data_IF_071554206763
#
_entry.id   IF_071554206763
#
_cell.length_a   1.000
_cell.length_b   1.000
_cell.length_c   1.000
_cell.angle_alpha   90.00
_cell.angle_beta   90.00
_cell.angle_gamma   90.00
#
_symmetry.space_group_name_H-M   'P 1'
#
loop_
_entity.id
_entity.type
_entity.pdbx_description
1 polymer ?
#
# COMPACT_ATOMS: atom_id res chain seq x y z
N UNK A 1 6.26 44.03 -11.28
CA UNK A 1 5.77 42.82 -11.87
C UNK A 1 6.13 41.75 -10.63
N UNK A 2 5.31 41.65 -10.00
CA UNK A 2 5.74 40.52 -8.87
C UNK A 2 4.62 38.92 -9.25
N UNK A 3 5.74 37.46 -9.03
CA UNK A 3 5.27 36.66 -9.34
C UNK A 3 3.99 35.89 -8.75
N UNK A 4 3.16 35.27 -9.43
CA UNK A 4 2.40 34.00 -9.04
C UNK A 4 2.28 32.95 -9.94
N UNK A 5 3.26 31.88 -9.26
CA UNK A 5 2.83 30.32 -9.28
C UNK A 5 1.98 29.71 -8.94
N UNK A 6 0.67 29.29 -9.84
CA UNK A 6 -0.51 28.83 -8.29
C UNK A 6 -0.03 27.42 -8.68
N UNK A 7 0.46 26.89 -7.43
CA UNK A 7 0.95 25.52 -6.95
C UNK A 7 -0.36 25.13 -6.91
N UNK A 8 -1.23 23.95 -7.39
CA UNK A 8 -2.11 22.84 -6.83
C UNK A 8 -2.16 22.13 -5.69
N UNK A 9 -2.98 22.91 -4.31
CA UNK A 9 -2.76 22.15 -3.10
C UNK A 9 -3.00 20.37 -3.35
N UNK A 10 -2.17 20.16 -3.64
CA UNK A 10 -1.87 18.60 -3.65
C UNK A 10 -2.13 18.74 -1.86
N UNK A 11 -3.15 17.84 -1.33
CA UNK A 11 -3.86 17.16 -0.33
C UNK A 11 -2.26 16.25 0.28
N UNK A 12 -2.28 16.39 1.43
CA UNK A 12 -1.21 15.74 2.19
C UNK A 12 -1.76 14.38 2.20
N UNK A 13 -1.51 13.28 1.59
CA UNK A 13 -1.52 12.17 2.58
C UNK A 13 -1.09 12.17 3.93
N UNK A 14 -1.01 11.53 4.81
CA UNK A 14 -0.36 11.45 5.91
C UNK A 14 0.66 10.85 6.20
N UNK A 15 0.57 10.26 5.43
CA UNK A 15 1.75 9.12 4.93
C UNK A 15 3.24 9.10 4.05
N UNK A 16 2.91 10.15 3.34
CA UNK A 16 4.22 10.86 1.99
C UNK A 16 5.34 11.16 3.05
N UNK A 17 6.35 11.24 3.06
CA UNK A 17 7.58 11.90 3.24
C UNK A 17 8.01 13.22 2.83
N UNK A 18 7.57 14.38 3.37
CA UNK A 18 7.53 15.72 3.04
C UNK A 18 8.78 16.31 2.33
N UNK A 19 9.88 15.33 2.18
CA UNK A 19 11.21 16.00 1.35
C UNK A 19 11.18 15.26 0.08
N UNK A 20 12.32 15.88 -0.74
CA UNK A 20 12.61 15.26 -2.24
C UNK A 20 13.67 13.58 -1.48
N UNK A 21 13.27 12.56 -2.16
CA UNK A 21 14.36 11.37 -1.62
C UNK A 21 15.62 11.15 -2.83
N UNK A 22 15.98 11.80 -2.63
CA UNK A 22 17.38 12.10 -3.73
C UNK A 22 18.25 10.77 -3.40
N UNK A 23 18.03 9.98 -2.26
CA UNK A 23 18.53 8.60 -2.19
C UNK A 23 17.84 7.21 -2.54
N UNK A 24 17.69 6.51 -3.66
CA UNK A 24 17.41 5.53 -3.82
C UNK A 24 16.45 4.23 -2.54
N UNK A 25 17.61 4.66 -1.57
CA UNK A 25 16.56 4.12 -0.58
C UNK A 25 15.55 4.49 0.51
N UNK A 26 15.65 5.69 -0.03
CA UNK A 26 14.44 6.74 0.69
C UNK A 26 12.84 6.37 -0.30
N UNK A 27 13.27 6.01 -1.85
CA UNK A 27 12.33 5.53 -2.41
C UNK A 27 11.79 4.40 -2.06
N UNK A 28 12.77 3.30 -1.88
CA UNK A 28 12.15 1.82 -1.15
C UNK A 28 11.20 2.28 0.54
N UNK A 29 12.08 3.26 1.40
CA UNK A 29 10.94 4.02 2.19
C UNK A 29 9.89 4.52 2.09
N UNK A 30 9.56 4.88 1.07
CA UNK A 30 8.52 5.52 -0.01
C UNK A 30 7.32 4.47 0.16
N UNK A 31 7.58 3.73 -0.53
CA UNK A 31 6.84 1.95 -0.96
C UNK A 31 6.67 1.18 0.16
N UNK A 32 7.37 1.12 1.40
CA UNK A 32 7.59 0.54 2.50
C UNK A 32 6.24 1.33 3.18
N UNK A 33 6.04 2.12 3.15
CA UNK A 33 5.03 3.23 4.01
C UNK A 33 3.97 2.73 3.09
N UNK A 34 3.83 3.11 1.63
CA UNK A 34 2.55 2.68 0.97
C UNK A 34 1.83 1.39 1.22
N UNK A 35 2.96 0.47 1.68
CA UNK A 35 2.61 -1.27 2.12
C UNK A 35 1.84 -1.42 3.46
N UNK A 36 2.33 -0.42 4.16
CA UNK A 36 2.26 -0.70 5.65
C UNK A 36 0.53 0.53 5.78
N UNK A 37 0.39 1.30 4.95
CA UNK A 37 -1.05 1.66 4.65
C UNK A 37 -2.08 1.19 4.46
N UNK A 38 -1.55 0.28 3.00
CA UNK A 38 -2.24 -0.26 2.40
C UNK A 38 -2.76 -1.57 3.55
N UNK A 39 -1.68 -2.35 3.86
CA UNK A 39 -2.21 -3.56 4.91
C UNK A 39 -2.94 -2.96 6.04
N UNK A 40 -2.91 -2.07 6.68
CA UNK A 40 -3.33 -1.24 7.89
C UNK A 40 -5.06 -0.94 6.79
N UNK A 41 -5.01 -0.30 6.16
CA UNK A 41 -6.65 -0.49 5.29
C UNK A 41 -7.82 -1.57 5.23
N UNK A 42 -6.85 -2.26 4.33
CA UNK A 42 -7.47 -3.45 4.38
C UNK A 42 -8.02 -4.04 5.44
N UNK A 43 -6.99 -4.43 6.67
CA UNK A 43 -6.94 -4.75 7.93
C UNK A 43 -8.58 -4.09 8.58
N UNK A 44 -8.56 -3.05 8.56
CA UNK A 44 -9.52 -2.09 8.81
C UNK A 44 -10.84 -2.04 8.62
N UNK A 45 -11.12 -2.32 7.31
CA UNK A 45 -11.70 -2.61 6.38
C UNK A 45 -12.65 -3.85 6.75
N UNK A 46 -11.82 -4.92 6.68
CA UNK A 46 -12.13 -6.76 6.94
C UNK A 46 -12.76 -6.68 8.44
N UNK A 47 -11.97 -5.75 9.45
CA UNK A 47 -12.47 -5.56 10.66
C UNK A 47 -14.15 -4.98 11.04
N UNK A 48 -14.49 -4.31 10.11
CA UNK A 48 -15.22 -3.77 10.16
C UNK A 48 -16.75 -4.07 8.89
N UNK A 49 -16.28 -5.19 8.57
CA UNK A 49 -17.27 -5.45 7.41
C UNK A 49 -18.02 -6.85 7.99
N UNK A 50 -18.96 -7.83 7.79
CA UNK A 50 -19.42 -8.72 7.75
C UNK A 50 -19.88 -9.34 6.14
N UNK A 51 -19.84 -9.20 5.10
CA UNK A 51 -19.54 -9.24 3.86
C UNK A 51 -18.15 -10.28 3.52
N UNK A 52 -19.17 -11.79 3.44
CA UNK A 52 -17.50 -12.84 3.16
C UNK A 52 -16.76 -12.07 1.88
N UNK A 53 -17.57 -12.41 0.86
CA UNK A 53 -16.71 -12.11 -0.31
C UNK A 53 -15.77 -11.11 -0.32
N UNK A 54 -16.41 -9.85 -0.25
CA UNK A 54 -15.45 -8.48 -0.07
C UNK A 54 -14.55 -8.58 0.91
N UNK A 55 -14.91 -9.16 2.05
CA UNK A 55 -13.77 -9.76 3.14
C UNK A 55 -12.72 -10.76 2.73
N UNK A 56 -13.25 -12.14 1.63
CA UNK A 56 -12.66 -12.51 0.94
C UNK A 56 -11.11 -12.02 0.40
N UNK A 57 -11.86 -11.02 -0.60
CA UNK A 57 -10.96 -10.15 -1.88
C UNK A 57 -9.79 -9.40 -0.84
N UNK A 58 -10.49 -8.31 0.14
CA UNK A 58 -9.59 -7.65 0.88
C UNK A 58 -8.70 -8.52 1.69
N UNK A 59 -8.82 -9.70 1.44
CA UNK A 59 -7.94 -10.58 2.74
C UNK A 59 -6.74 -11.05 1.81
N UNK A 60 -7.28 -11.58 0.75
CA UNK A 60 -5.71 -11.83 -0.70
C UNK A 60 -5.04 -10.47 -0.86
N UNK A 61 -5.76 -9.33 -0.99
CA UNK A 61 -5.28 -8.04 -1.15
C UNK A 61 -4.05 -8.10 -0.32
N UNK A 62 -4.89 -7.77 0.93
CA UNK A 62 -3.95 -7.36 2.19
C UNK A 62 -2.59 -8.35 2.25
N UNK A 63 -2.51 -9.91 1.86
CA UNK A 63 -1.54 -10.74 2.31
C UNK A 63 -0.09 -11.04 0.93
N UNK A 64 -0.79 -10.19 -0.18
CA UNK A 64 0.29 -9.71 -1.29
C UNK A 64 0.68 -8.14 -0.68
N UNK A 65 0.16 -7.13 0.07
CA UNK A 65 1.00 -6.01 0.50
C UNK A 65 1.68 -6.86 1.49
N UNK A 66 1.36 -7.62 2.56
CA UNK A 66 2.84 -7.75 3.28
C UNK A 66 3.72 -8.68 2.85
N UNK A 67 3.43 -9.47 1.75
CA UNK A 67 4.86 -9.60 0.71
C UNK A 67 5.25 -8.63 0.17
N UNK A 68 5.10 -7.77 -0.74
CA UNK A 68 5.20 -6.47 -0.97
C UNK A 68 6.26 -5.72 -0.03
N UNK A 69 5.20 -5.58 1.38
CA UNK A 69 6.18 -4.99 2.58
C UNK A 69 7.58 -5.78 2.76
N UNK A 70 7.52 -7.09 2.59
CA UNK A 70 8.98 -8.04 2.92
C UNK A 70 9.58 -7.98 1.50
N UNK A 71 9.64 -7.88 0.12
CA UNK A 71 10.08 -7.55 -0.60
C UNK A 71 10.96 -6.25 -0.50
N UNK A 72 10.21 -5.08 -0.57
CA UNK A 72 11.32 -3.93 -0.45
C UNK A 72 11.62 -3.53 0.73
N UNK A 73 11.59 -4.44 1.97
CA UNK A 73 12.31 -4.57 2.90
C UNK A 73 13.78 -4.90 2.82
N UNK A 74 13.71 -6.41 1.83
CA UNK A 74 14.65 -6.84 1.75
C UNK A 74 15.86 -6.10 0.85
N UNK A 75 15.21 -4.90 -0.31
CA UNK A 75 15.92 -4.31 -0.76
C UNK A 75 16.11 -3.61 0.03
N UNK A 76 15.84 -2.69 0.80
CA UNK A 76 16.14 -1.19 1.58
C UNK A 76 17.32 -2.26 2.78
N UNK A 77 17.39 -3.71 3.27
CA UNK A 77 18.33 -4.06 3.68
C UNK A 77 19.82 -4.34 3.03
N UNK A 78 19.46 -4.85 1.37
CA UNK A 78 21.01 -4.87 0.95
C UNK A 78 21.44 -3.31 0.45
N UNK A 79 20.63 -2.55 0.33
CA UNK A 79 21.03 -1.45 -0.27
C UNK A 79 21.46 -0.15 0.97
N UNK A 80 20.74 -0.64 1.83
CA UNK A 80 20.84 0.29 3.81
C UNK A 80 22.24 -0.99 4.66
N UNK A 81 23.71 -0.24 4.61
CA UNK A 81 24.33 -0.74 4.88
C UNK A 81 23.53 -1.08 6.90
N UNK A 82 23.29 0.37 7.24
CA UNK A 82 23.23 0.68 8.88
C UNK A 82 21.36 -0.08 9.02
N UNK A 83 20.66 -0.06 8.34
CA UNK A 83 19.06 -0.75 8.00
C UNK A 83 20.12 -2.48 8.55
N UNK A 84 20.44 -2.61 7.88
CA UNK A 84 20.96 -4.09 7.78
C UNK A 84 21.67 -4.46 8.98
N UNK A 85 23.19 -3.56 9.48
CA UNK A 85 23.59 -3.82 10.68
C UNK A 85 22.04 -3.93 11.79
N UNK A 86 21.29 -3.17 11.89
CA UNK A 86 20.30 -3.01 13.04
C UNK A 86 19.57 -4.25 13.15
N UNK A 87 19.07 -4.62 11.99
CA UNK A 87 18.17 -5.91 11.19
C UNK A 87 19.06 -7.27 12.23
N UNK A 88 20.62 -7.27 12.05
CA UNK A 88 21.60 -8.22 12.49
C UNK A 88 21.12 -8.06 13.95
N UNK A 89 21.13 -6.97 14.45
CA UNK A 89 21.12 -7.11 16.06
C UNK A 89 19.80 -7.46 16.82
N UNK A 90 18.55 -6.95 15.99
CA UNK A 90 17.23 -7.44 16.36
C UNK A 90 17.17 -8.58 15.87
N UNK A 91 17.62 -9.49 15.05
CA UNK A 91 17.57 -11.09 14.83
C UNK A 91 18.20 -11.92 15.79
N UNK A 92 19.31 -11.23 16.61
CA UNK A 92 19.84 -12.06 17.51
C UNK A 92 19.22 -11.96 18.80
N UNK A 93 17.99 -10.97 19.23
CA UNK A 93 17.54 -10.77 20.58
C UNK A 93 16.26 -11.51 20.63
N UNK A 94 16.14 -12.59 19.66
CA UNK A 94 14.36 -13.39 20.00
C UNK A 94 13.90 -13.09 20.72
N UNK A 95 12.32 -13.02 20.05
CA UNK A 95 11.76 -11.67 20.94
C UNK A 95 10.63 -13.30 21.35
N UNK A 96 10.49 -13.06 22.75
CA UNK A 96 9.61 -13.71 23.75
C UNK A 96 8.29 -14.40 23.33
N UNK A 97 7.86 -14.89 24.30
CA UNK A 97 6.57 -15.56 23.73
C UNK A 97 5.31 -14.94 23.19
N UNK A 98 4.94 -15.28 21.98
CA UNK A 98 3.40 -14.37 21.45
C UNK A 98 2.30 -14.30 22.20
N UNK A 99 2.18 -13.25 22.72
CA UNK A 99 1.16 -12.93 23.49
C UNK A 99 0.03 -12.54 22.53
N UNK A 100 -1.09 -12.80 23.19
CA UNK A 100 -2.22 -12.50 22.32
C UNK A 100 -2.73 -10.89 22.38
N UNK A 101 -2.69 -10.28 20.92
CA UNK A 101 -3.09 -9.25 20.60
C UNK A 101 -4.69 -9.00 21.60
N UNK A 102 -5.23 -8.11 22.01
CA UNK A 102 -6.74 -7.10 22.12
C UNK A 102 -7.68 -7.77 21.65
N UNK A 103 -8.85 -8.30 21.92
CA UNK A 103 -9.67 -8.98 20.92
C UNK A 103 -10.23 -7.43 20.36
N UNK A 104 -10.37 -7.16 18.97
CA UNK A 104 -10.92 -5.94 18.28
C UNK A 104 -12.52 -6.19 18.01
N UNK A 105 -13.35 -4.83 18.54
CA UNK A 105 -14.57 -4.98 18.54
C UNK A 105 -15.18 -4.01 17.16
N UNK A 106 -15.82 -4.76 16.41
CA UNK A 106 -16.36 -4.46 14.77
C UNK A 106 -17.47 -3.37 14.78
N UNK A 107 -17.50 -2.62 14.03
CA UNK A 107 -18.86 -1.72 13.49
C UNK A 107 -19.04 -1.67 12.33
N UNK A 108 -20.07 -2.14 11.99
CA UNK A 108 -20.34 -2.27 10.66
C UNK A 108 -21.50 -1.54 10.22
N UNK A 109 -20.77 -0.76 9.29
CA UNK A 109 -21.58 0.18 8.63
C UNK A 109 -21.27 -0.13 6.75
N UNK A 110 -22.87 -0.68 6.22
CA UNK A 110 -22.78 -0.68 4.39
C UNK A 110 -22.41 -0.15 4.12
N UNK A 111 -22.76 1.34 4.02
CA UNK A 111 -22.77 2.23 3.47
C UNK A 111 -20.96 3.15 3.46
N UNK A 112 -20.48 2.86 4.55
CA UNK A 112 -18.75 2.42 4.22
C UNK A 112 -17.76 1.73 3.34
N UNK A 113 -18.59 0.36 2.90
CA UNK A 113 -18.07 -0.46 2.55
C UNK A 113 -17.71 -0.19 0.88
N UNK A 114 -18.96 0.60 0.65
CA UNK A 114 -18.69 1.09 -1.21
C UNK A 114 -17.44 2.42 -1.02
N UNK A 115 -17.59 2.92 0.00
CA UNK A 115 -16.44 3.71 0.00
C UNK A 115 -14.83 3.50 0.56
N UNK A 116 -15.22 2.32 1.06
CA UNK A 116 -13.75 1.61 1.29
C UNK A 116 -13.15 0.92 0.40
N UNK A 117 -14.10 0.21 -0.60
CA UNK A 117 -13.54 -0.07 -2.36
C UNK A 117 -12.65 0.99 -2.93
N UNK A 118 -13.93 2.27 -3.09
CA UNK A 118 -13.40 3.21 -3.73
C UNK A 118 -11.68 3.73 -3.38
N UNK A 119 -11.89 3.59 -2.07
CA UNK A 119 -10.44 3.92 -1.10
C UNK A 119 -9.16 3.33 -1.37
N UNK A 120 -9.85 2.01 -1.52
CA UNK A 120 -8.49 1.12 -1.23
C UNK A 120 -8.46 1.36 -3.34
N UNK A 121 -9.06 0.93 -4.24
CA UNK A 121 -8.70 1.43 -5.29
C UNK A 121 -8.05 2.87 -5.94
N UNK A 122 -8.16 3.79 -5.41
CA UNK A 122 -7.71 4.87 -4.87
C UNK A 122 -6.15 4.25 -4.61
N UNK A 123 -6.08 4.06 -3.21
CA UNK A 123 -4.73 3.39 -3.15
C UNK A 123 -3.91 2.37 -3.74
N UNK A 124 -4.23 1.81 -4.92
CA UNK A 124 -3.50 1.56 -5.46
C UNK A 124 -3.18 1.48 -6.59
N UNK A 125 -4.05 2.53 -7.26
CA UNK A 125 -3.26 3.47 -7.98
C UNK A 125 -2.23 4.55 -7.39
N UNK A 126 -2.49 5.10 -6.69
CA UNK A 126 -1.42 5.98 -5.56
C UNK A 126 -0.09 4.87 -5.79
N UNK A 127 0.05 3.51 -5.23
CA UNK A 127 0.95 2.77 -5.02
C UNK A 127 1.80 2.90 -6.74
N UNK A 128 0.55 2.43 -7.64
CA UNK A 128 0.93 2.34 -9.11
C UNK A 128 2.17 3.12 -9.50
N UNK A 129 1.48 4.58 -9.34
CA UNK A 129 2.18 5.76 -9.64
C UNK A 129 3.70 6.05 -9.29
N UNK A 130 3.48 5.67 -7.77
CA UNK A 130 4.34 5.72 -7.02
C UNK A 130 5.45 4.80 -7.92
N UNK A 131 5.07 3.57 -7.99
CA UNK A 131 6.28 2.23 -7.97
C UNK A 131 6.54 2.71 -9.51
N UNK A 132 6.23 3.26 -10.85
CA UNK A 132 6.32 3.59 -11.79
C UNK A 132 7.77 5.00 -11.75
N UNK A 133 6.77 5.42 -11.22
CA UNK A 133 8.09 6.67 -10.77
C UNK A 133 9.46 6.39 -10.38
N UNK A 134 9.71 5.30 -9.74
CA UNK A 134 10.65 4.73 -8.69
C UNK A 134 11.16 4.24 -9.81
N UNK A 135 10.64 3.34 -10.78
CA UNK A 135 11.10 2.35 -11.80
C UNK A 135 12.26 3.41 -12.56
N UNK A 136 11.66 4.54 -13.11
CA UNK A 136 12.29 4.87 -14.23
C UNK A 136 13.14 6.03 -13.12
N UNK A 137 13.67 6.12 -12.24
CA UNK A 137 14.70 7.00 -11.06
C UNK A 137 15.33 6.43 -10.76
N UNK A 138 15.17 4.65 -10.38
CA UNK A 138 15.87 4.11 -10.05
C UNK A 138 17.15 3.30 -10.78
N UNK A 139 18.69 3.35 -11.07
CA UNK A 139 19.05 2.95 -12.18
C UNK A 139 19.60 1.19 -11.55
N UNK A 140 19.01 0.23 -10.83
CA UNK A 140 19.56 -1.00 -9.74
C UNK A 140 18.61 -1.55 -10.75
N UNK A 141 19.02 -2.81 -11.30
CA UNK A 141 17.86 -3.85 -12.21
C UNK A 141 16.98 -4.13 -11.57
N UNK A 142 18.17 -4.98 -9.59
CA UNK A 142 17.07 -5.82 -9.22
C UNK A 142 16.18 -5.00 -8.07
N UNK A 143 16.30 -3.90 -7.92
CA UNK A 143 15.42 -3.04 -7.49
C UNK A 143 13.95 -2.70 -8.71
N UNK A 144 14.63 -2.31 -10.11
CA UNK A 144 13.96 -2.16 -11.32
C UNK A 144 12.59 -3.33 -11.17
N UNK A 145 13.02 -4.49 -11.10
CA UNK A 145 12.45 -5.65 -11.50
C UNK A 145 11.41 -5.99 -10.02
N UNK A 146 11.60 -5.49 -9.24
CA UNK A 146 10.55 -5.78 -7.51
C UNK A 146 9.62 -4.55 -7.94
N UNK A 147 9.80 -3.19 -8.31
CA UNK A 147 9.11 -2.56 -8.69
C UNK A 147 8.37 -2.57 -9.36
N UNK A 148 8.46 -3.40 -10.75
CA UNK A 148 7.64 -3.78 -11.82
C UNK A 148 6.84 -4.80 -11.42
N UNK A 149 7.31 -6.01 -10.82
CA UNK A 149 6.29 -7.19 -10.36
C UNK A 149 5.81 -6.14 -9.39
N UNK A 150 5.84 -5.53 -8.46
CA UNK A 150 4.66 -5.01 -7.45
C UNK A 150 4.08 -4.03 -7.90
N UNK A 151 4.12 -3.19 -8.95
CA UNK A 151 3.70 -2.18 -10.00
C UNK A 151 2.27 -3.32 -10.62
N UNK A 152 3.21 -4.31 -11.16
CA UNK A 152 1.63 -5.16 -11.57
C UNK A 152 0.73 -5.85 -11.41
N UNK A 153 0.88 -6.22 -9.95
CA UNK A 153 0.23 -6.95 -8.86
C UNK A 153 -0.39 -5.66 -8.11
N UNK A 154 -0.28 -4.70 -8.39
CA UNK A 154 -1.45 -3.53 -7.85
C UNK A 154 -2.29 -3.32 -8.87
N UNK A 155 -1.76 -3.70 -10.26
CA UNK A 155 -2.86 -3.35 -11.29
C UNK A 155 -4.10 -4.47 -11.51
N UNK A 156 -3.43 -5.83 -11.14
CA UNK A 156 -4.55 -7.04 -10.42
C UNK A 156 -5.10 -6.60 -9.45
N UNK A 157 -4.73 -6.19 -8.25
CA UNK A 157 -5.67 -5.80 -7.00
C UNK A 157 -6.74 -4.33 -7.20
N UNK A 158 -6.68 -3.20 -8.11
CA UNK A 158 -7.28 -2.60 -8.77
C UNK A 158 -8.51 -3.32 -9.32
N UNK A 159 -8.07 -3.83 -10.11
CA UNK A 159 -8.90 -5.19 -11.17
C UNK A 159 -10.33 -5.56 -10.75
N UNK A 160 -9.27 -6.23 -9.36
CA UNK A 160 -10.44 -7.36 -8.76
C UNK A 160 -11.55 -6.51 -7.48
N UNK A 161 -11.15 -5.43 -6.80
CA UNK A 161 -11.71 -4.97 -6.39
C UNK A 161 -12.32 -3.89 -7.20
N UNK A 162 -12.18 -3.59 -8.57
CA UNK A 162 -13.33 -2.68 -9.91
C UNK A 162 -14.21 -3.86 -9.66
N UNK A 163 -14.19 -5.40 -9.76
CA UNK A 163 -15.15 -6.08 -10.09
C UNK A 163 -16.44 -6.22 -8.41
N UNK A 164 -15.21 -5.85 -7.81
CA UNK A 164 -16.40 -5.93 -6.41
C UNK A 164 -17.26 -4.35 -6.25
N UNK A 165 -16.61 -3.45 -7.13
CA UNK A 165 -17.60 -2.04 -6.41
C UNK A 165 -18.63 -2.64 -8.13
N UNK A 166 -18.21 -2.56 -8.89
CA UNK A 166 -19.46 -2.37 -10.13
C UNK A 166 -20.31 -3.66 -9.84
N UNK A 167 -20.04 -4.77 -9.16
CA UNK A 167 -21.13 -5.98 -8.72
C UNK A 167 -21.80 -5.54 -7.55
N UNK A 168 -21.56 -4.70 -6.55
CA UNK A 168 -22.49 -3.92 -5.61
C UNK A 168 -22.94 -2.82 -5.33
N UNK A 169 -22.18 -2.10 -6.55
CA UNK A 169 -22.23 -0.92 -6.43
C UNK A 169 -24.06 -0.30 -7.57
N UNK A 170 -25.38 -0.09 -7.43
CA UNK A 170 -26.38 -0.15 -8.01
C UNK A 170 -26.28 1.09 -9.20
N UNK A 171 -25.16 2.02 -8.92
CA UNK A 171 -25.08 2.76 -10.07
C UNK A 171 -23.91 2.65 -10.84
N UNK A 172 -24.25 2.86 -12.30
CA UNK A 172 -23.48 2.34 -13.36
C UNK A 172 -22.59 3.13 -13.50
N UNK A 173 -21.00 3.07 -13.62
CA UNK A 173 -19.98 3.37 -14.13
C UNK A 173 -19.84 3.94 -15.22
N UNK A 174 -21.04 4.22 -16.25
CA UNK A 174 -21.29 4.59 -17.50
C UNK A 174 -21.23 2.92 -18.39
N UNK A 175 -20.34 2.30 -19.39
CA UNK A 175 -20.50 1.20 -20.33
C UNK A 175 -19.90 -0.09 -19.16
N UNK A 176 -19.37 -0.04 -17.97
CA UNK A 176 -18.88 -0.65 -17.49
C UNK A 176 -20.00 -1.52 -16.55
N UNK A 177 -20.29 -2.76 -16.58
CA UNK A 177 -21.11 -3.89 -15.62
C UNK A 177 -20.72 -4.62 -15.30
#
# INVERSE_FOLDING_TARGET
>A
MKYGRNRHELYPSDAQPQGLPLADTNKIREALIAEIYAINGYASHIANSNMTEINQTWRTVMEDEKKHYGMFLNLLRKYDPVEYQKYQIYQKLKSGEKQPLQPYQPNFESQIILNNIRLDIKGEFEAVILYEQHLVQIPYQDIQEVFYAISSEEKEHVEHLTQLLLKYDPDPYNALN
#
